data_IF_254974691438
#
_entry.id   IF_254974691438
#
_cell.length_a   1.000
_cell.length_b   1.000
_cell.length_c   1.000
_cell.angle_alpha   90.00
_cell.angle_beta   90.00
_cell.angle_gamma   90.00
#
_symmetry.space_group_name_H-M   'P 1'
#
loop_
_entity.id
_entity.type
_entity.pdbx_description
1 polymer ?
#
# COMPACT_ATOMS: atom_id res chain seq x y z
N UNK A 1 20.43 10.87 25.29
CA UNK A 1 19.04 11.87 25.09
C UNK A 1 18.10 10.98 24.23
N UNK A 2 17.09 10.63 25.11
CA UNK A 2 15.79 9.61 24.54
C UNK A 2 14.69 10.97 24.13
N UNK A 3 14.14 11.11 23.47
CA UNK A 3 12.48 12.04 23.34
C UNK A 3 11.52 10.60 22.69
N UNK A 4 10.86 10.47 23.09
CA UNK A 4 10.01 9.86 23.21
C UNK A 4 8.88 10.63 23.22
N UNK A 5 7.67 10.96 21.72
CA UNK A 5 6.28 12.02 21.89
C UNK A 5 5.15 11.08 21.86
N UNK A 6 4.76 10.91 22.89
CA UNK A 6 2.37 10.38 22.78
C UNK A 6 2.08 11.42 22.01
N UNK A 7 1.36 10.91 21.26
CA UNK A 7 0.42 11.53 20.83
C UNK A 7 -1.07 11.16 22.23
N UNK A 8 -1.50 12.44 23.04
CA UNK A 8 -3.00 12.15 23.63
C UNK A 8 -3.79 12.69 23.44
N UNK A 9 -4.82 11.79 23.00
CA UNK A 9 -6.23 11.63 22.73
C UNK A 9 -7.24 12.23 23.71
N UNK A 10 -7.61 13.50 23.85
CA UNK A 10 -8.38 13.10 25.12
C UNK A 10 -10.13 13.02 24.45
N UNK A 11 -10.61 12.65 25.47
CA UNK A 11 -12.13 12.04 25.15
C UNK A 11 -12.97 12.15 26.94
N UNK A 12 -13.51 13.55 26.13
CA UNK A 12 -14.83 13.66 27.37
C UNK A 12 -15.55 12.80 27.41
N UNK A 13 -15.68 12.36 28.63
CA UNK A 13 -16.68 11.60 28.95
C UNK A 13 -17.50 11.93 30.07
N UNK A 14 -18.73 12.53 29.65
CA UNK A 14 -19.49 12.50 31.34
C UNK A 14 -20.44 11.57 31.42
N UNK A 15 -20.61 10.75 31.87
CA UNK A 15 -21.45 9.78 32.35
C UNK A 15 -22.37 10.06 33.74
N UNK A 16 -23.32 10.55 33.69
CA UNK A 16 -24.37 11.04 34.89
C UNK A 16 -24.77 9.76 34.97
N UNK A 17 -24.96 9.37 36.54
CA UNK A 17 -25.75 8.29 36.89
C UNK A 17 -27.04 8.40 37.18
N UNK A 18 -28.22 7.69 36.12
CA UNK A 18 -29.21 7.35 37.16
C UNK A 18 -30.04 6.12 37.32
N UNK A 19 -29.86 5.65 38.42
CA UNK A 19 -30.67 4.17 38.31
C UNK A 19 -31.96 4.66 38.60
N UNK A 20 -32.88 3.96 37.70
CA UNK A 20 -34.54 3.82 38.21
C UNK A 20 -35.01 2.30 37.86
N UNK A 21 -35.70 1.87 39.15
CA UNK A 21 -36.07 0.29 38.69
C UNK A 21 -37.46 0.21 38.61
N UNK A 22 -37.41 -1.38 37.44
CA UNK A 22 -38.95 -2.13 37.49
C UNK A 22 -40.57 -1.17 36.65
N UNK A 23 -40.86 -1.98 36.15
CA UNK A 23 -41.99 -3.03 36.22
C UNK A 23 -42.26 -3.77 34.89
N UNK A 24 -42.72 -5.12 35.48
CA UNK A 24 -43.35 -6.30 34.83
C UNK A 24 -44.56 -6.10 34.17
N UNK A 25 -44.93 -5.96 32.73
CA UNK A 25 -46.12 -6.52 32.23
C UNK A 25 -46.06 -7.83 31.36
N UNK A 26 -46.64 -8.88 31.74
CA UNK A 26 -47.03 -9.60 30.93
C UNK A 26 -48.12 -9.10 29.71
N UNK A 27 -48.05 -9.59 28.66
CA UNK A 27 -49.38 -9.11 27.65
C UNK A 27 -48.63 -10.18 26.72
N UNK A 28 -49.62 -11.25 27.08
CA UNK A 28 -49.51 -12.55 26.05
C UNK A 28 -50.24 -12.08 24.63
N UNK A 29 -50.04 -12.12 23.28
CA UNK A 29 -50.76 -12.17 22.60
C UNK A 29 -50.14 -13.04 21.31
N UNK A 30 -51.11 -14.64 21.06
CA UNK A 30 -51.06 -15.37 20.02
C UNK A 30 -51.35 -14.60 18.82
N UNK A 31 -50.59 -14.35 18.13
CA UNK A 31 -51.11 -14.31 16.13
C UNK A 31 -50.04 -14.83 15.62
N UNK A 32 -50.71 -16.01 14.44
CA UNK A 32 -50.06 -16.94 13.73
C UNK A 32 -48.87 -16.59 12.59
N UNK A 33 -47.75 -16.80 12.87
CA UNK A 33 -46.04 -17.31 12.22
C UNK A 33 -47.25 -18.01 10.78
N UNK A 34 -46.93 -17.79 9.40
CA UNK A 34 -47.42 -18.05 8.03
C UNK A 34 -45.99 -18.88 8.03
N UNK A 35 -45.89 -20.38 7.28
CA UNK A 35 -45.05 -21.40 6.97
C UNK A 35 -44.68 -20.56 6.48
N UNK A 36 -43.12 -20.22 6.45
CA UNK A 36 -42.40 -19.87 4.77
C UNK A 36 -41.38 -20.86 4.75
N UNK A 37 -41.76 -22.14 3.68
CA UNK A 37 -41.05 -23.37 2.74
C UNK A 37 -39.72 -23.29 3.11
N UNK A 38 -38.95 -24.20 4.09
CA UNK A 38 -37.69 -24.05 3.26
C UNK A 38 -37.02 -24.56 2.17
N UNK A 39 -36.83 -23.26 1.67
CA UNK A 39 -36.04 -23.31 0.74
C UNK A 39 -34.85 -23.99 1.03
N UNK A 40 -34.11 -25.24 0.81
CA UNK A 40 -33.72 -25.77 0.31
C UNK A 40 -32.31 -25.08 -0.65
N UNK A 41 -31.56 -24.15 -0.53
CA UNK A 41 -30.33 -23.45 -1.71
C UNK A 41 -29.36 -23.86 -0.80
N UNK A 42 -28.72 -25.15 -1.59
CA UNK A 42 -26.89 -25.92 -1.42
C UNK A 42 -26.03 -24.91 -0.87
N UNK A 43 -25.53 -25.24 0.63
CA UNK A 43 -23.69 -25.30 0.68
C UNK A 43 -23.08 -24.09 0.55
N UNK A 44 -23.55 -23.40 2.24
CA UNK A 44 -22.13 -22.74 2.63
C UNK A 44 -20.73 -22.93 3.05
N UNK A 45 -20.10 -23.81 2.36
CA UNK A 45 -19.00 -24.47 2.76
C UNK A 45 -18.05 -23.98 1.94
N UNK A 46 -18.16 -23.68 0.53
CA UNK A 46 -17.11 -23.00 -0.12
C UNK A 46 -16.37 -21.80 0.40
N UNK A 47 -17.20 -21.01 1.22
CA UNK A 47 -16.31 -19.88 0.90
C UNK A 47 -15.30 -19.00 2.86
N UNK A 48 -14.81 -20.71 3.18
CA UNK A 48 -14.30 -20.34 4.59
C UNK A 48 -13.40 -19.86 4.06
N UNK A 49 -12.14 -19.37 4.87
CA UNK A 49 -10.48 -18.95 4.88
C UNK A 49 -9.94 -20.61 5.71
N UNK A 50 -9.49 -21.27 4.82
CA UNK A 50 -8.42 -22.08 5.32
C UNK A 50 -7.45 -21.85 6.32
N UNK A 51 -7.04 -20.51 5.89
CA UNK A 51 -5.65 -20.05 6.90
C UNK A 51 -5.59 -18.46 6.89
N UNK A 52 -5.13 -17.84 7.65
CA UNK A 52 -5.43 -16.15 8.08
C UNK A 52 -3.79 -15.98 9.32
N UNK A 53 -3.65 -14.73 8.71
CA UNK A 53 -2.59 -14.29 9.68
C UNK A 53 -2.23 -13.03 9.61
N UNK A 54 -1.19 -12.13 9.79
CA UNK A 54 -1.30 -10.18 10.17
C UNK A 54 0.08 -10.58 9.76
N UNK A 55 1.28 -11.16 9.95
CA UNK A 55 2.43 -11.07 9.65
C UNK A 55 3.00 -12.35 8.33
N UNK A 56 3.95 -11.46 7.21
CA UNK A 56 4.61 -11.95 6.39
C UNK A 56 5.92 -12.27 6.39
N UNK A 57 6.85 -12.80 6.42
CA UNK A 57 8.27 -13.14 6.27
C UNK A 57 8.41 -12.88 4.34
N UNK A 58 8.93 -11.78 4.62
CA UNK A 58 9.01 -11.63 2.82
C UNK A 58 10.66 -11.47 2.82
N UNK A 59 11.10 -12.24 1.68
CA UNK A 59 12.85 -12.15 1.78
C UNK A 59 13.93 -12.18 3.26
N UNK A 60 13.74 -12.36 3.89
CA UNK A 60 14.19 -12.68 5.11
C UNK A 60 13.96 -11.20 6.00
N UNK A 61 12.79 -10.60 5.78
CA UNK A 61 12.10 -9.39 6.53
C UNK A 61 10.67 -10.10 7.10
N UNK A 62 10.08 -9.73 8.52
CA UNK A 62 8.90 -9.70 8.80
C UNK A 62 7.92 -8.30 8.49
N UNK A 63 7.13 -8.93 8.10
CA UNK A 63 6.30 -7.45 7.88
C UNK A 63 5.05 -7.65 8.33
N UNK A 64 4.61 -6.44 9.09
CA UNK A 64 3.15 -6.38 9.43
C UNK A 64 2.25 -6.46 8.66
N UNK A 65 1.54 -7.68 7.62
CA UNK A 65 0.97 -7.56 6.37
C UNK A 65 -0.41 -8.60 6.59
N UNK A 66 -2.03 -7.97 6.72
CA UNK A 66 -2.19 -9.39 6.58
C UNK A 66 -2.56 -10.59 5.53
N UNK A 67 -2.61 -11.56 5.23
CA UNK A 67 -3.00 -12.17 4.56
C UNK A 67 -3.81 -13.42 4.86
N UNK A 68 -4.31 -13.94 3.73
CA UNK A 68 -5.22 -15.17 3.67
C UNK A 68 -5.18 -16.13 3.10
N UNK A 69 -5.55 -17.57 3.35
CA UNK A 69 -5.38 -18.40 1.59
C UNK A 69 -7.52 -18.92 2.00
N UNK A 70 -7.57 -19.21 0.97
CA UNK A 70 -9.01 -20.12 0.70
C UNK A 70 -8.85 -21.01 -0.49
N UNK A 71 -10.22 -21.86 -0.29
CA UNK A 71 -10.27 -23.06 -1.64
C UNK A 71 -11.39 -21.85 -2.57
N UNK A 72 -11.15 -22.47 -3.75
CA UNK A 72 -11.28 -22.23 -4.97
C UNK A 72 -11.41 -23.25 -5.82
N UNK A 73 -12.92 -24.09 -5.58
CA UNK A 73 -12.60 -25.29 -6.62
C UNK A 73 -11.74 -26.09 -5.76
N UNK A 74 -11.03 -26.89 -6.56
CA UNK A 74 -9.77 -27.92 -6.08
C UNK A 74 -8.15 -27.12 -5.84
N UNK A 75 -8.47 -25.74 -5.79
CA UNK A 75 -7.19 -24.68 -5.84
C UNK A 75 -7.32 -24.03 -4.61
N UNK A 76 -6.06 -23.89 -3.99
CA UNK A 76 -5.94 -22.70 -2.83
C UNK A 76 -5.44 -21.59 -3.53
N UNK A 77 -6.16 -20.72 -3.25
CA UNK A 77 -5.87 -19.09 -3.34
C UNK A 77 -4.90 -18.28 -2.19
N UNK A 78 -4.21 -17.39 -2.50
CA UNK A 78 -3.34 -17.43 -1.24
C UNK A 78 -3.69 -15.12 -1.88
N UNK A 79 -4.46 -14.90 -0.56
CA UNK A 79 -4.66 -13.47 -1.12
C UNK A 79 -4.02 -12.41 0.40
N UNK A 80 -3.41 -11.25 -0.27
CA UNK A 80 -2.74 -10.24 0.85
C UNK A 80 -4.11 -9.05 0.61
N UNK A 81 -3.96 -8.20 1.81
CA UNK A 81 -4.46 -7.26 2.53
C UNK A 81 -4.29 -6.00 1.17
N UNK A 82 -5.54 -5.61 0.78
CA UNK A 82 -5.40 -4.29 -0.29
C UNK A 82 -4.51 -3.40 -0.03
N UNK A 83 -5.32 -3.03 1.37
CA UNK A 83 -4.10 -1.34 1.70
C UNK A 83 -2.70 -1.88 2.05
N UNK A 84 -2.27 -3.30 2.04
CA UNK A 84 -0.93 -3.49 2.23
C UNK A 84 -0.31 -3.76 0.65
N UNK A 85 -0.93 -3.97 -0.40
CA UNK A 85 -0.57 -4.21 -1.51
C UNK A 85 -0.43 -3.18 -2.05
N UNK A 86 -1.11 -1.97 -1.46
CA UNK A 86 -1.05 -0.70 -2.60
C UNK A 86 0.39 0.09 -1.38
N UNK A 87 0.21 -0.02 -0.19
CA UNK A 87 1.10 0.97 0.52
C UNK A 87 2.40 0.14 0.94
N UNK A 88 2.85 -0.99 1.21
CA UNK A 88 3.97 -1.71 1.75
C UNK A 88 4.58 -3.04 -0.06
N UNK A 89 3.94 -3.21 -0.86
CA UNK A 89 4.37 -4.11 -1.88
C UNK A 89 4.50 -3.42 -3.33
N UNK A 90 3.84 -2.25 -3.68
CA UNK A 90 3.65 -1.47 -4.90
C UNK A 90 2.62 -1.61 -5.80
N UNK A 91 1.34 -2.34 -5.41
CA UNK A 91 0.41 -2.68 -5.91
C UNK A 91 -0.48 -1.61 -6.38
N UNK A 92 -0.30 -0.47 -7.50
CA UNK A 92 -1.06 0.31 -7.53
C UNK A 92 -3.04 -0.39 -7.64
N UNK A 93 -3.48 0.70 -6.22
CA UNK A 93 -5.26 0.23 -6.90
C UNK A 93 -5.72 1.26 -7.38
N UNK A 94 -6.81 0.51 -8.74
CA UNK A 94 -7.43 1.51 -9.35
C UNK A 94 -8.59 1.67 -9.13
N UNK A 95 -9.67 2.67 -9.24
CA UNK A 95 -11.36 2.49 -9.20
C UNK A 95 -12.13 1.32 -9.56
N UNK A 96 -12.97 0.82 -8.91
CA UNK A 96 -13.53 0.24 -9.23
C UNK A 96 -15.37 -0.09 -8.78
N UNK A 97 -15.93 -0.78 -9.92
CA UNK A 97 -17.67 -0.89 -9.50
C UNK A 97 -18.25 -1.78 -9.02
N UNK A 98 -17.50 -3.27 -8.14
CA UNK A 98 -17.59 -4.44 -7.60
C UNK A 98 -16.89 -4.09 -6.23
N UNK A 99 -17.33 -4.66 -5.48
CA UNK A 99 -16.17 -4.40 -4.38
C UNK A 99 -15.70 -6.06 -4.37
N UNK A 100 -16.36 -7.34 -4.86
CA UNK A 100 -15.52 -8.71 -5.59
C UNK A 100 -14.20 -8.19 -6.08
N UNK A 101 -13.94 -7.21 -6.73
CA UNK A 101 -12.97 -7.43 -8.04
C UNK A 101 -12.02 -6.21 -7.65
N UNK A 102 -10.73 -6.18 -7.89
CA UNK A 102 -9.89 -4.61 -7.90
C UNK A 102 -9.16 -4.92 -8.69
N UNK A 103 -9.11 -3.82 -9.95
CA UNK A 103 -8.04 -3.24 -11.06
C UNK A 103 -6.87 -2.52 -10.12
N UNK A 104 -6.01 -4.22 -10.75
CA UNK A 104 -4.85 -2.93 -10.34
C UNK A 104 -3.31 -2.82 -11.43
N UNK A 105 -2.71 -2.19 -11.40
CA UNK A 105 -1.17 -2.49 -12.00
C UNK A 105 -0.39 -2.77 -11.30
N UNK A 106 0.46 -3.81 -11.88
CA UNK A 106 1.01 -4.76 -11.29
C UNK A 106 2.14 -5.37 -12.38
N UNK A 107 3.82 -4.76 -12.98
CA UNK A 107 4.21 -4.50 -14.14
C UNK A 107 3.73 -5.54 -14.93
N UNK A 108 2.53 -4.60 -14.95
CA UNK A 108 1.63 -5.36 -16.68
C UNK A 108 2.18 -4.84 -18.24
N UNK A 109 2.54 -6.05 -18.91
CA UNK A 109 3.30 -5.83 -19.88
C UNK A 109 2.24 -4.60 -21.18
N UNK A 110 1.19 -4.45 -20.93
CA UNK A 110 -0.16 -3.96 -21.50
C UNK A 110 -0.64 -2.75 -20.34
N UNK A 111 -0.36 -1.76 -19.87
CA UNK A 111 -0.70 -0.52 -18.97
C UNK A 111 -1.92 -0.36 -19.22
N UNK A 112 -2.61 -0.36 -20.43
CA UNK A 112 -4.02 0.08 -20.80
C UNK A 112 -4.95 -1.40 -20.23
N UNK A 113 -4.74 -2.37 -19.97
CA UNK A 113 -4.58 -3.68 -19.30
C UNK A 113 -4.67 -3.81 -18.58
N UNK A 114 -5.39 -3.16 -17.01
CA UNK A 114 -5.56 -3.51 -16.08
C UNK A 114 -5.65 -5.11 -15.53
N UNK A 115 -4.88 -5.39 -14.46
CA UNK A 115 -5.27 -6.59 -13.76
C UNK A 115 -5.88 -6.63 -13.05
N UNK A 116 -7.35 -7.14 -12.88
CA UNK A 116 -8.73 -7.76 -12.37
C UNK A 116 -8.34 -8.45 -11.47
N UNK A 117 -7.85 -8.22 -9.59
CA UNK A 117 -7.94 -9.36 -8.97
C UNK A 117 -9.58 -9.37 -8.75
N UNK A 118 -9.78 -10.74 -8.07
CA UNK A 118 -10.80 -11.20 -7.07
C UNK A 118 -10.31 -11.10 -5.60
N UNK A 119 -11.51 -10.44 -5.03
CA UNK A 119 -11.48 -9.73 -3.83
C UNK A 119 -12.63 -10.67 -2.60
N UNK A 120 -11.82 -11.05 -1.86
CA UNK A 120 -12.29 -12.08 -0.93
C UNK A 120 -12.38 -11.27 0.60
N UNK A 121 -13.62 -10.59 1.30
CA UNK A 121 -13.52 -9.89 2.48
C UNK A 121 -13.55 -10.99 3.67
N UNK A 122 -13.24 -10.27 4.61
CA UNK A 122 -13.53 -10.62 6.73
C UNK A 122 -13.43 -9.61 6.77
N UNK A 123 -14.08 -10.03 8.48
CA UNK A 123 -14.50 -8.64 9.43
C UNK A 123 -13.77 -7.70 9.71
N UNK A 124 -12.30 -8.01 9.11
CA UNK A 124 -11.63 -6.70 9.33
C UNK A 124 -11.01 -6.38 8.35
N UNK A 125 -10.60 -7.29 6.87
CA UNK A 125 -9.84 -7.21 5.77
C UNK A 125 -10.09 -7.44 4.69
N UNK A 126 -9.71 -7.08 3.86
CA UNK A 126 -10.34 -7.19 2.24
C UNK A 126 -8.69 -7.83 1.64
N UNK A 127 -9.11 -9.05 0.95
CA UNK A 127 -8.02 -9.25 1.08
C UNK A 127 -7.71 -9.52 -1.14
N UNK A 128 -6.96 -9.12 -1.70
CA UNK A 128 -6.70 -9.50 -3.12
C UNK A 128 -6.31 -10.68 -3.87
N UNK A 129 -6.69 -11.82 -4.12
CA UNK A 129 -6.19 -12.60 -4.74
C UNK A 129 -5.41 -12.31 -5.71
N UNK A 130 -3.70 -12.37 -4.98
CA UNK A 130 -2.24 -12.23 -5.98
C UNK A 130 -2.09 -14.03 -6.57
N UNK A 131 -2.72 -14.95 -6.12
CA UNK A 131 -1.85 -16.57 -6.64
C UNK A 131 -1.48 -16.40 -8.44
N UNK A 132 -2.20 -15.94 -9.00
CA UNK A 132 -1.50 -15.76 -10.62
C UNK A 132 -0.56 -14.59 -10.81
N UNK A 133 -0.55 -13.52 -9.60
CA UNK A 133 0.27 -12.94 -9.92
C UNK A 133 2.07 -13.23 -9.14
N UNK A 134 1.43 -13.99 -7.71
CA UNK A 134 3.12 -14.23 -7.57
C UNK A 134 3.39 -15.49 -8.17
N UNK A 135 2.63 -16.93 -8.87
CA UNK A 135 2.87 -17.72 -10.07
C UNK A 135 3.60 -16.84 -10.91
N UNK A 136 3.31 -16.01 -11.90
CA UNK A 136 3.62 -15.11 -13.00
C UNK A 136 5.02 -14.83 -12.81
N UNK A 137 5.64 -13.93 -11.32
CA UNK A 137 6.45 -13.52 -10.97
C UNK A 137 7.30 -14.17 -10.17
N UNK A 138 7.05 -15.93 -10.55
CA UNK A 138 7.97 -17.09 -9.79
C UNK A 138 8.18 -16.42 -8.27
N UNK A 139 7.18 -16.07 -7.75
CA UNK A 139 6.88 -16.23 -6.39
C UNK A 139 6.75 -17.54 -5.80
N UNK A 140 7.79 -17.92 -4.29
CA UNK A 140 7.07 -19.08 -3.68
C UNK A 140 6.53 -18.82 -2.50
N UNK A 141 5.98 -19.46 -1.86
CA UNK A 141 5.02 -18.98 -0.68
C UNK A 141 4.88 -20.21 0.36
N UNK A 142 4.84 -20.27 1.57
CA UNK A 142 4.47 -21.45 2.48
C UNK A 142 3.68 -21.02 3.91
N UNK A 143 3.09 -21.21 4.31
CA UNK A 143 2.20 -21.06 5.71
C UNK A 143 3.20 -21.95 7.01
N UNK A 144 3.53 -21.27 7.46
CA UNK A 144 4.45 -21.26 8.71
C UNK A 144 3.88 -20.61 10.02
N UNK A 145 2.63 -21.50 10.86
CA UNK A 145 2.04 -21.31 12.07
C UNK A 145 1.02 -20.55 11.54
N UNK A 146 1.42 -19.04 11.81
CA UNK A 146 0.44 -17.64 12.04
C UNK A 146 1.05 -16.55 10.90
N UNK A 147 2.78 -17.34 10.21
CA UNK A 147 2.73 -16.27 9.54
C UNK A 147 3.15 -16.63 8.09
N UNK A 148 3.05 -16.12 6.93
CA UNK A 148 2.92 -16.80 5.66
C UNK A 148 4.41 -16.01 5.17
N UNK A 149 5.40 -17.50 4.72
CA UNK A 149 6.99 -17.14 4.33
C UNK A 149 6.86 -17.00 3.16
N UNK A 150 7.10 -15.77 2.09
CA UNK A 150 7.11 -15.24 0.87
C UNK A 150 8.41 -15.03 0.70
N UNK A 151 9.03 -15.55 -0.66
CA UNK A 151 9.78 -15.73 -1.12
C UNK A 151 10.38 -14.92 -2.94
N UNK A 152 10.43 -13.40 -3.25
CA UNK A 152 10.35 -13.28 -4.56
C UNK A 152 11.80 -13.70 -5.11
N UNK A 153 12.06 -13.58 -6.67
CA UNK A 153 13.33 -14.33 -7.05
C UNK A 153 13.91 -12.65 -6.76
N UNK A 154 15.43 -13.24 -6.88
CA UNK A 154 16.17 -11.87 -6.49
C UNK A 154 16.04 -10.69 -8.17
N UNK A 155 15.72 -9.56 -7.96
CA UNK A 155 15.81 -8.65 -8.93
C UNK A 155 17.09 -7.56 -8.51
N UNK A 156 17.58 -7.85 -9.92
CA UNK A 156 18.62 -6.30 -9.62
C UNK A 156 18.23 -5.11 -10.18
N UNK A 157 18.33 -4.25 -9.60
CA UNK A 157 18.70 -2.89 -10.31
C UNK A 157 19.82 -2.22 -11.33
N UNK A 158 19.30 -2.23 -12.16
CA UNK A 158 19.99 -2.09 -13.43
C UNK A 158 20.96 -0.90 -13.51
N UNK A 159 19.70 0.35 -13.49
CA UNK A 159 20.13 1.81 -13.36
C UNK A 159 19.07 2.61 -12.34
N UNK A 160 19.93 3.89 -11.93
CA UNK A 160 18.82 4.98 -11.12
C UNK A 160 19.27 5.65 -11.67
N UNK A 161 18.43 7.03 -12.36
CA UNK A 161 18.49 8.01 -12.55
C UNK A 161 17.95 9.01 -11.80
N UNK A 162 18.81 10.45 -11.28
CA UNK A 162 17.87 11.46 -10.87
C UNK A 162 18.15 12.27 -11.98
N UNK A 163 16.75 13.03 -12.61
CA UNK A 163 16.31 14.24 -13.04
C UNK A 163 15.78 15.18 -12.66
N UNK A 164 16.69 15.76 -11.56
CA UNK A 164 16.43 17.24 -10.98
C UNK A 164 15.41 17.37 -9.72
N UNK A 165 15.97 15.94 -9.02
CA UNK A 165 15.06 16.58 -7.74
C UNK A 165 15.83 16.90 -6.91
N UNK A 166 15.41 18.29 -5.80
CA UNK A 166 14.15 18.28 -5.66
C UNK A 166 12.73 19.31 -6.36
N UNK A 167 13.98 20.05 -7.27
CA UNK A 167 12.88 20.82 -7.98
C UNK A 167 12.21 20.26 -9.29
N UNK A 168 10.74 19.98 -8.78
CA UNK A 168 9.99 18.93 -9.67
C UNK A 168 10.64 18.63 -10.61
N UNK A 169 11.50 17.51 -10.17
CA UNK A 169 12.21 16.47 -11.06
C UNK A 169 11.47 14.74 -10.73
N UNK A 170 12.18 14.36 -11.22
CA UNK A 170 12.01 12.88 -11.42
C UNK A 170 13.30 11.67 -10.98
N UNK A 171 12.79 10.36 -10.50
CA UNK A 171 13.93 9.32 -10.21
C UNK A 171 13.03 8.40 -11.13
N UNK A 172 14.09 7.55 -12.12
CA UNK A 172 13.79 6.81 -12.78
C UNK A 172 14.42 5.39 -12.42
N UNK A 173 14.23 4.47 -11.83
CA UNK A 173 14.61 2.99 -11.42
C UNK A 173 14.22 1.84 -12.41
N UNK A 174 15.57 1.61 -13.41
CA UNK A 174 15.45 0.34 -14.02
C UNK A 174 15.65 -1.36 -13.16
N UNK A 175 14.51 -1.73 -13.61
CA UNK A 175 14.68 -3.27 -13.01
C UNK A 175 15.02 -4.50 -13.84
N UNK A 176 15.29 -5.16 -13.81
CA UNK A 176 15.34 -6.75 -13.96
C UNK A 176 14.18 -7.34 -14.41
N UNK A 177 13.68 -7.14 -13.61
CA UNK A 177 12.01 -8.17 -13.31
C UNK A 177 11.38 -7.50 -11.99
N UNK A 178 9.82 -7.81 -12.39
CA UNK A 178 9.28 -7.10 -11.56
C UNK A 178 9.16 -7.92 -9.56
N UNK A 179 9.40 -6.68 -8.85
CA UNK A 179 9.35 -7.12 -7.42
C UNK A 179 8.82 -5.90 -6.24
N UNK A 180 8.08 -6.31 -4.98
CA UNK A 180 7.63 -5.67 -4.69
C UNK A 180 8.85 -4.27 -4.14
N UNK A 181 7.79 -3.12 -4.32
CA UNK A 181 8.56 -1.97 -3.33
C UNK A 181 7.88 -0.95 -2.35
N UNK A 182 8.60 0.02 -2.05
CA UNK A 182 7.67 0.36 -1.23
C UNK A 182 8.13 2.23 -1.50
N UNK A 183 7.18 3.30 -1.44
CA UNK A 183 7.59 4.77 -1.20
C UNK A 183 7.38 5.06 -0.19
N UNK A 184 8.46 5.92 1.20
CA UNK A 184 7.89 6.53 2.47
C UNK A 184 8.41 7.87 2.41
N UNK A 185 8.07 8.27 2.79
CA UNK A 185 8.47 9.99 3.02
C UNK A 185 8.43 10.69 4.65
N UNK A 186 9.34 11.39 4.92
CA UNK A 186 9.13 13.06 6.08
C UNK A 186 9.07 13.97 5.26
N UNK A 187 8.91 14.85 6.07
CA UNK A 187 8.51 16.65 5.49
C UNK A 187 9.37 16.58 4.81
N UNK A 188 11.27 16.40 4.69
CA UNK A 188 12.05 16.91 3.83
C UNK A 188 12.83 15.31 3.01
N UNK A 189 12.69 14.21 3.56
CA UNK A 189 13.18 13.41 2.75
C UNK A 189 11.80 11.73 2.19
N UNK A 190 12.74 11.76 1.18
CA UNK A 190 12.01 10.16 0.93
C UNK A 190 12.86 9.21 0.40
N UNK A 191 12.25 7.91 0.69
CA UNK A 191 12.98 6.59 0.71
C UNK A 191 12.14 5.80 -0.55
N UNK A 192 12.42 5.28 -1.53
CA UNK A 192 12.26 4.37 -2.50
C UNK A 192 13.00 2.62 -1.89
N UNK A 193 12.11 1.97 -1.64
CA UNK A 193 12.56 0.84 -0.70
C UNK A 193 12.17 -0.52 -2.03
N UNK A 194 13.46 -0.80 -2.80
CA UNK A 194 13.08 -1.90 -3.78
C UNK A 194 13.59 -3.41 -3.20
N UNK A 195 12.87 -4.42 -3.06
CA UNK A 195 13.05 -5.62 -2.87
C UNK A 195 14.62 -6.22 -4.11
N UNK A 196 15.44 -5.99 -4.20
CA UNK A 196 16.50 -6.13 -5.39
C UNK A 196 18.30 -5.47 -5.00
N UNK A 197 18.73 -6.01 -5.23
CA UNK A 197 20.03 -5.66 -5.22
C UNK A 197 20.79 -4.52 -6.29
N UNK A 198 21.14 -3.94 -6.23
CA UNK A 198 22.22 -2.58 -7.27
C UNK A 198 23.52 -3.10 -7.05
N UNK A 199 24.33 -3.24 -7.99
CA UNK A 199 25.34 -3.87 -8.60
C UNK A 199 26.37 -2.85 -7.45
N UNK A 200 27.61 -3.44 -6.83
CA UNK A 200 28.43 -2.16 -6.42
C UNK A 200 29.10 -1.31 -7.36
N UNK A 201 29.66 -1.56 -8.75
CA UNK A 201 29.57 -0.54 -9.78
C UNK A 201 28.56 0.54 -9.92
N UNK A 202 27.35 0.26 -9.70
CA UNK A 202 26.26 0.84 -10.05
C UNK A 202 26.63 1.82 -9.00
N UNK A 203 26.50 1.47 -7.41
CA UNK A 203 26.49 2.44 -6.41
C UNK A 203 27.81 2.87 -6.30
N UNK A 204 28.86 2.56 -6.62
CA UNK A 204 30.13 3.69 -6.63
C UNK A 204 29.92 4.61 -7.79
N UNK A 205 29.31 4.78 -8.85
CA UNK A 205 28.91 5.44 -9.60
C UNK A 205 28.00 6.47 -9.51
N UNK A 206 26.77 6.03 -8.87
CA UNK A 206 25.90 6.80 -8.13
C UNK A 206 26.18 7.96 -6.79
N UNK A 207 27.34 7.46 -5.90
CA UNK A 207 27.51 7.72 -4.86
C UNK A 207 29.11 8.27 -5.01
N UNK A 208 29.34 8.29 -6.10
CA UNK A 208 30.37 9.15 -6.13
C UNK A 208 30.39 11.19 -5.85
N UNK A 209 31.33 11.70 -4.94
CA UNK A 209 30.63 13.27 -4.55
C UNK A 209 30.74 13.90 -6.45
N UNK A 210 29.53 14.60 -6.51
CA UNK A 210 29.57 15.15 -7.72
C UNK A 210 30.52 16.22 -7.78
N UNK A 211 31.21 16.64 -8.31
CA UNK A 211 31.69 17.92 -7.97
C UNK A 211 31.13 18.86 -7.54
N UNK A 212 31.16 19.93 -6.45
CA UNK A 212 30.55 20.52 -5.96
C UNK A 212 30.43 21.88 -7.53
N UNK A 213 29.51 22.16 -7.54
CA UNK A 213 29.01 23.00 -8.47
C UNK A 213 28.51 23.75 -7.34
N UNK A 214 29.01 25.24 -6.66
CA UNK A 214 28.44 25.99 -6.02
C UNK A 214 27.43 26.73 -6.84
N UNK A 215 26.83 26.92 -6.56
CA UNK A 215 25.38 27.89 -7.26
C UNK A 215 23.92 26.98 -7.59
N UNK A 216 22.87 26.73 -7.14
CA UNK A 216 22.11 26.81 -6.71
C UNK A 216 21.10 25.98 -6.49
N UNK A 217 21.17 25.50 -4.77
CA UNK A 217 19.97 25.76 -4.37
C UNK A 217 19.70 27.17 -3.51
N UNK A 218 18.71 27.95 -4.64
CA UNK A 218 18.29 29.03 -3.96
C UNK A 218 17.94 29.48 -2.52
N UNK A 219 18.84 30.25 -1.91
CA UNK A 219 18.79 30.27 -0.30
C UNK A 219 17.63 30.81 0.02
N UNK A 220 16.33 30.96 -0.64
CA UNK A 220 14.72 31.12 -0.32
C UNK A 220 14.28 30.08 0.06
N UNK A 221 14.88 28.62 -0.40
CA UNK A 221 14.18 27.55 0.21
C UNK A 221 14.21 26.92 1.31
N UNK A 222 14.95 27.35 2.33
CA UNK A 222 15.24 26.83 3.52
C UNK A 222 16.33 27.09 4.00
N UNK A 223 17.04 28.20 4.59
CA UNK A 223 18.13 28.55 5.23
C UNK A 223 19.29 27.38 6.05
N UNK A 224 17.79 26.46 6.55
CA UNK A 224 18.31 25.79 8.20
C UNK A 224 18.06 24.45 7.62
N UNK A 225 18.33 24.12 6.43
CA UNK A 225 18.10 22.77 5.24
C UNK A 225 19.35 22.37 4.89
N UNK A 226 20.15 21.10 5.88
CA UNK A 226 21.34 20.81 5.70
C UNK A 226 21.06 20.38 4.49
N UNK A 227 22.34 20.03 3.69
CA UNK A 227 21.95 19.46 2.46
C UNK A 227 21.99 18.25 1.97
N UNK A 228 20.85 17.71 2.25
CA UNK A 228 20.13 16.49 2.05
C UNK A 228 20.54 15.23 0.35
N UNK A 229 21.67 14.93 0.20
CA UNK A 229 21.97 14.26 -0.56
C UNK A 229 21.22 12.92 -0.80
N UNK A 230 21.08 13.15 -2.59
CA UNK A 230 20.48 11.89 -3.03
C UNK A 230 21.68 10.67 -2.79
N UNK A 231 21.24 9.44 -2.31
CA UNK A 231 22.06 8.13 -2.29
C UNK A 231 21.16 6.75 -2.64
N UNK A 232 22.14 6.19 -2.90
CA UNK A 232 21.43 4.96 -3.38
C UNK A 232 22.47 3.94 -2.42
N UNK A 233 21.89 3.05 -1.19
CA UNK A 233 22.38 1.57 -1.16
C UNK A 233 21.68 0.91 -1.52
N UNK A 234 22.75 -0.67 -0.81
CA UNK A 234 22.17 -2.37 -1.39
C UNK A 234 22.44 -2.89 -0.33
N UNK A 235 21.40 -3.59 0.41
CA UNK A 235 21.94 -4.61 1.48
C UNK A 235 21.40 -5.65 1.42
N UNK A 236 21.42 -6.68 1.76
CA UNK A 236 20.72 -7.43 2.10
C UNK A 236 18.93 -7.79 1.05
N UNK A 237 19.10 -8.16 0.18
CA UNK A 237 18.71 -7.99 -1.29
C UNK A 237 17.83 -6.90 -1.47
N UNK A 238 18.00 -5.77 -0.61
CA UNK A 238 17.28 -4.69 -0.27
C UNK A 238 17.79 -3.21 -1.02
N UNK A 239 17.50 -2.69 -2.02
CA UNK A 239 17.83 -1.35 -2.99
C UNK A 239 17.20 -0.44 -2.16
N UNK A 240 17.92 0.97 -1.28
CA UNK A 240 17.00 2.07 -0.98
C UNK A 240 17.62 3.27 -2.08
N UNK A 241 16.78 3.76 -2.66
CA UNK A 241 16.96 5.42 -2.72
C UNK A 241 16.59 6.53 -1.83
N UNK A 242 17.36 6.99 -1.62
CA UNK A 242 17.19 8.37 -0.37
C UNK A 242 17.41 9.94 -1.40
N UNK A 243 16.39 10.50 -1.14
CA UNK A 243 16.10 11.76 -2.04
C UNK A 243 15.55 12.95 -0.87
N UNK A 244 16.04 14.34 -1.22
CA UNK A 244 15.61 15.35 -0.49
C UNK A 244 14.03 15.62 -1.04
N UNK A 245 13.04 16.30 -0.74
CA UNK A 245 11.93 16.65 -0.70
C UNK A 245 11.64 18.50 -0.17
N UNK A 246 11.40 18.87 -1.08
CA UNK A 246 11.06 20.31 -0.82
C UNK A 246 9.66 20.16 0.04
N UNK A 247 10.03 20.97 1.49
CA UNK A 247 8.83 20.89 2.54
C UNK A 247 7.33 21.52 1.56
N UNK A 248 6.34 20.53 1.71
CA UNK A 248 5.08 20.77 0.90
C UNK A 248 4.82 20.26 -0.13
N UNK A 249 6.14 19.27 -1.36
CA UNK A 249 5.77 18.55 -2.06
C UNK A 249 5.42 16.93 -1.60
N UNK A 250 4.78 16.56 -1.83
CA UNK A 250 4.62 14.75 -2.29
C UNK A 250 5.80 14.21 -2.91
N UNK A 251 6.21 12.66 -2.64
CA UNK A 251 6.71 11.87 -3.67
C UNK A 251 5.49 10.99 -3.86
N UNK A 252 5.65 10.40 -5.33
CA UNK A 252 4.42 9.92 -5.82
C UNK A 252 5.65 8.91 -6.86
N UNK A 253 5.45 7.22 -6.34
CA UNK A 253 6.13 6.51 -7.48
C UNK A 253 5.12 5.76 -8.17
N UNK A 254 4.90 5.04 -9.90
CA UNK A 254 4.59 4.68 -10.43
C UNK A 254 4.87 3.60 -11.66
N UNK A 255 4.87 2.36 -11.79
CA UNK A 255 5.17 2.32 -12.88
C UNK A 255 5.20 2.87 -14.01
N UNK A 256 5.86 2.81 -14.78
CA UNK A 256 6.07 3.27 -16.20
C UNK A 256 6.76 2.58 -17.48
N UNK A 257 7.14 1.18 -16.91
CA UNK A 257 6.79 0.13 -18.03
C UNK A 257 7.24 -1.07 -17.22
N UNK A 258 7.13 -2.45 -17.44
CA UNK A 258 7.03 -3.29 -16.62
C UNK A 258 8.62 -3.76 -15.97
N UNK A 259 9.26 -2.89 -15.86
CA UNK A 259 11.01 -2.59 -15.72
C UNK A 259 11.25 -1.19 -14.90
N UNK A 260 10.68 -0.71 -15.51
CA UNK A 260 11.07 1.23 -15.05
C UNK A 260 9.83 1.28 -14.31
N UNK A 261 10.33 1.91 -13.02
CA UNK A 261 9.53 2.87 -11.44
C UNK A 261 9.96 4.12 -12.04
N UNK A 262 8.87 5.34 -11.97
CA UNK A 262 9.09 6.82 -11.83
C UNK A 262 8.97 6.93 -10.66
N UNK A 263 9.54 8.11 -9.71
CA UNK A 263 9.31 8.65 -8.70
C UNK A 263 9.27 10.07 -9.20
N UNK A 264 8.09 10.60 -9.06
CA UNK A 264 7.72 12.56 -9.19
C UNK A 264 7.69 12.93 -7.71
N UNK A 265 8.39 14.40 -7.50
CA UNK A 265 8.29 15.31 -6.34
C UNK A 265 7.81 16.26 -7.04
N UNK A 266 6.47 16.61 -6.48
CA UNK A 266 5.58 17.81 -7.05
C UNK A 266 4.81 18.27 -5.96
N UNK A 267 4.57 19.75 -5.66
CA UNK A 267 3.87 20.38 -4.95
C UNK A 267 2.02 20.68 -5.53
N UNK A 268 2.23 20.47 -6.45
CA UNK A 268 1.10 20.53 -7.38
C UNK A 268 0.32 19.43 -7.12
N UNK A 269 -0.76 19.22 -5.96
CA UNK A 269 -1.10 17.89 -6.06
C UNK A 269 -2.83 17.57 -6.90
N UNK A 270 -2.53 19.29 -7.89
CA UNK A 270 -4.07 18.51 -8.34
C UNK A 270 -4.37 17.56 -9.82
N UNK A 271 -2.77 17.36 -9.55
CA UNK A 271 -3.33 15.91 -10.81
C UNK A 271 -2.95 14.73 -10.51
N UNK A 272 -3.58 14.59 -9.16
CA UNK A 272 -3.72 13.13 -8.46
C UNK A 272 -5.68 12.93 -8.78
N UNK A 273 -5.34 11.84 -9.66
CA UNK A 273 -6.51 11.28 -9.71
C UNK A 273 -7.24 10.97 -8.85
N UNK A 274 -8.89 11.19 -8.11
CA UNK A 274 -9.51 10.28 -7.76
C UNK A 274 -9.55 9.02 -7.35
N UNK A 275 -9.61 8.41 -6.70
CA UNK A 275 -9.60 6.75 -6.33
C UNK A 275 -11.10 6.72 -5.57
N UNK A 276 -11.75 5.98 -6.08
CA UNK A 276 -13.14 5.42 -5.67
C UNK A 276 -12.92 4.00 -5.08
N UNK A 277 -12.73 3.06 -4.41
CA UNK A 277 -13.09 1.97 -4.51
C UNK A 277 -14.02 1.54 -3.42
N UNK A 278 -14.91 0.73 -3.82
CA UNK A 278 -16.14 0.07 -3.26
C UNK A 278 -15.06 -1.15 -2.31
N UNK A 279 -15.37 -1.00 -1.16
CA UNK A 279 -14.40 -2.08 -0.47
C UNK A 279 -15.18 -3.44 0.18
N UNK A 280 -16.35 -3.34 0.45
CA UNK A 280 -17.36 -4.13 1.01
C UNK A 280 -18.98 -3.35 0.95
N UNK A 281 -19.86 -4.16 0.97
CA UNK A 281 -21.86 -3.97 0.78
C UNK A 281 -21.43 -2.58 1.61
N UNK A 282 -21.97 -1.74 1.25
CA UNK A 282 -22.18 -0.43 1.99
C UNK A 282 -21.03 0.53 2.35
N UNK A 283 -19.83 -0.01 2.22
CA UNK A 283 -18.16 0.44 2.44
C UNK A 283 -17.65 1.14 1.45
N UNK A 284 -17.20 2.69 0.95
CA UNK A 284 -16.43 2.70 0.43
C UNK A 284 -14.96 3.92 0.77
N UNK A 285 -14.41 2.79 -0.19
CA UNK A 285 -12.81 4.21 0.12
C UNK A 285 -12.38 5.15 -0.39
N UNK A 286 -12.61 6.01 -0.41
CA UNK A 286 -12.37 7.28 -1.52
C UNK A 286 -11.10 8.54 -1.00
N UNK A 287 -10.17 8.65 -2.09
CA UNK A 287 -9.32 9.74 -1.70
C UNK A 287 -9.48 10.72 -3.13
N UNK A 288 -9.59 11.52 -2.68
CA UNK A 288 -9.80 13.11 -3.57
C UNK A 288 -9.20 14.25 -3.35
N UNK A 289 -8.86 14.93 -4.38
CA UNK A 289 -8.59 16.54 -4.14
C UNK A 289 -9.88 17.36 -4.07
N UNK A 290 -9.78 18.40 -2.67
CA UNK A 290 -10.87 19.19 -3.14
C UNK A 290 -9.82 20.73 -2.55
N UNK A 291 -10.44 21.26 -3.61
CA UNK A 291 -10.15 23.24 -3.80
C UNK A 291 -11.07 24.03 -2.60
N UNK A 292 -10.51 24.52 -1.90
CA UNK A 292 -10.27 25.55 -1.05
C UNK A 292 -9.58 26.63 -1.41
N UNK A 293 -10.50 27.81 -2.34
CA UNK A 293 -9.67 29.27 -2.77
C UNK A 293 -8.66 29.06 -3.76
N UNK A 294 -7.58 28.93 -3.65
CA UNK A 294 -6.21 28.53 -4.65
C UNK A 294 -6.02 27.40 -4.41
N UNK A 295 -5.80 26.97 -2.93
CA UNK A 295 -5.21 25.35 -2.50
C UNK A 295 -6.30 24.20 -2.58
N UNK A 296 -5.57 23.23 -2.52
CA UNK A 296 -5.77 21.90 -2.82
C UNK A 296 -5.44 20.88 -1.59
N UNK A 297 -6.80 20.35 -1.06
CA UNK A 297 -6.23 19.01 0.04
C UNK A 297 -6.67 17.69 -0.30
N UNK A 298 -5.41 17.43 0.07
CA UNK A 298 -6.20 15.78 0.27
C UNK A 298 -7.00 15.70 1.65
N UNK A 299 -8.07 14.73 0.79
CA UNK A 299 -8.98 14.25 1.61
C UNK A 299 -9.12 12.69 1.17
N UNK A 300 -9.23 11.81 2.41
CA UNK A 300 -9.54 10.04 2.58
C UNK A 300 -10.87 9.70 3.46
N UNK A 301 -11.67 9.47 2.55
CA UNK A 301 -12.87 8.84 3.33
C UNK A 301 -13.50 7.57 3.30
#
# INVERSE_FOLDING_TARGET
>A
MNYQRFYLIAIASMATHFYITFCVAKIARADAQPDLATQTTRNPSANKFVAQGTEIFLNGKTLNIPWGQWQVGNSLRLGISDTALDRQLGVELFTNSNYLTQPVDWYAADRNKKVSLTAKISRQYRYLDITDIAKNSGWKWQISGTKLQLNTPTTKVINVRNDNIPKNGKITVKLDRSTPWKLSQTPTEAYLTIEGTADPALLSQLNTALPIDNNNLDPDDDPTAAKLDYKVTSNNSQTIVQFPIVKGQRARAKLLSPTILEVTSDTNLANIPDREIKWAPGLRWRQKWVKLGVHNFPVTI
#
